data_IF_359801505348
#
_entry.id   IF_359801505348
#
_cell.length_a   1.000
_cell.length_b   1.000
_cell.length_c   1.000
_cell.angle_alpha   90.00
_cell.angle_beta   90.00
_cell.angle_gamma   90.00
#
_symmetry.space_group_name_H-M   'P 1'
#
loop_
_entity.id
_entity.type
_entity.pdbx_description
1 polymer ?
#
# COMPACT_ATOMS: atom_id res chain seq x y z
N UNK A 1 -16.52 -1.16 -54.54
CA UNK A 1 -16.19 0.08 -55.01
C UNK A 1 -17.60 0.92 -55.22
N UNK A 2 -19.12 0.91 -55.42
CA UNK A 2 -19.75 1.54 -55.51
C UNK A 2 -20.09 2.79 -54.11
N UNK A 3 -19.12 2.18 -52.96
CA UNK A 3 -19.07 2.94 -51.50
C UNK A 3 -18.18 3.42 -51.83
N UNK A 4 -17.44 3.67 -52.29
CA UNK A 4 -15.96 4.94 -52.55
C UNK A 4 -16.03 5.69 -53.57
N UNK A 5 -17.23 5.68 -54.30
CA UNK A 5 -17.71 6.66 -55.24
C UNK A 5 -18.56 7.62 -54.63
N UNK A 6 -19.87 6.86 -53.32
CA UNK A 6 -20.61 7.78 -52.59
C UNK A 6 -20.02 8.75 -51.46
N UNK A 7 -18.77 7.68 -51.09
CA UNK A 7 -18.19 8.89 -49.96
C UNK A 7 -17.15 9.93 -50.80
N UNK A 8 -16.47 9.88 -51.79
CA UNK A 8 -15.52 10.66 -53.06
C UNK A 8 -16.74 12.09 -52.91
N UNK A 9 -17.97 11.67 -53.72
CA UNK A 9 -19.43 12.49 -53.70
C UNK A 9 -19.76 13.39 -52.53
N UNK A 10 -19.58 12.41 -51.61
CA UNK A 10 -20.46 13.42 -50.62
C UNK A 10 -19.43 14.11 -49.51
N UNK A 11 -17.83 13.87 -49.44
CA UNK A 11 -16.94 14.09 -49.14
C UNK A 11 -15.96 15.00 -49.48
N UNK A 12 -15.65 14.79 -50.89
CA UNK A 12 -14.63 14.99 -51.31
C UNK A 12 -13.37 14.19 -51.31
N UNK A 13 -12.25 14.44 -51.84
CA UNK A 13 -10.85 13.36 -52.11
C UNK A 13 -10.11 14.71 -50.81
N UNK A 14 -10.37 15.66 -50.33
CA UNK A 14 -9.37 16.36 -49.43
C UNK A 14 -9.27 15.66 -47.91
N UNK A 15 -8.49 15.58 -47.34
CA UNK A 15 -8.25 14.71 -46.32
C UNK A 15 -8.93 15.84 -44.93
N UNK A 16 -10.01 15.88 -44.07
CA UNK A 16 -10.04 16.60 -43.70
C UNK A 16 -9.21 16.29 -41.85
N UNK A 17 -8.96 15.68 -41.79
CA UNK A 17 -7.98 15.42 -40.53
C UNK A 17 -6.33 15.54 -40.47
N UNK A 18 -6.39 17.69 -40.93
CA UNK A 18 -4.94 17.69 -40.81
C UNK A 18 -4.69 18.60 -39.56
N UNK A 19 -3.63 18.39 -38.60
CA UNK A 19 -3.37 18.44 -37.58
C UNK A 19 -3.01 20.13 -37.91
N UNK A 20 -3.40 21.00 -36.82
CA UNK A 20 -2.73 22.35 -36.77
C UNK A 20 -1.25 22.50 -36.92
N UNK A 21 -0.24 23.40 -37.67
CA UNK A 21 1.19 23.83 -37.68
C UNK A 21 1.17 23.50 -36.55
N UNK A 22 2.71 23.05 -36.01
CA UNK A 22 2.95 22.86 -34.52
C UNK A 22 2.54 22.53 -33.59
N UNK A 23 1.45 21.72 -33.88
CA UNK A 23 0.57 21.21 -32.71
C UNK A 23 1.34 20.04 -31.98
N UNK A 24 2.55 19.31 -32.85
CA UNK A 24 2.85 18.12 -32.16
C UNK A 24 4.58 18.63 -31.64
N UNK A 25 5.12 19.86 -31.93
CA UNK A 25 6.06 20.60 -31.26
C UNK A 25 5.45 21.24 -29.63
N UNK A 26 4.64 21.30 -29.27
CA UNK A 26 4.20 21.69 -27.83
C UNK A 26 3.54 20.86 -27.20
N UNK A 27 2.73 19.35 -27.79
CA UNK A 27 2.15 17.98 -27.26
C UNK A 27 3.06 17.81 -26.04
N UNK A 28 4.10 17.75 -26.10
CA UNK A 28 5.19 17.12 -24.98
C UNK A 28 5.03 18.08 -23.97
N UNK A 29 5.03 19.60 -24.38
CA UNK A 29 5.24 20.60 -22.95
C UNK A 29 3.87 20.64 -22.64
N UNK A 30 3.21 20.64 -23.30
CA UNK A 30 1.39 20.54 -22.71
C UNK A 30 1.32 19.67 -21.57
N UNK A 31 1.55 17.86 -22.19
CA UNK A 31 1.54 16.79 -21.42
C UNK A 31 2.31 16.90 -20.01
N UNK A 32 3.66 17.36 -20.11
CA UNK A 32 4.33 17.27 -19.02
C UNK A 32 3.62 18.38 -18.13
N UNK A 33 3.26 19.71 -18.36
CA UNK A 33 2.85 20.41 -17.17
C UNK A 33 1.10 20.16 -17.07
N UNK A 34 0.45 19.41 -17.54
CA UNK A 34 -1.23 18.43 -17.04
C UNK A 34 -0.60 17.49 -16.16
N UNK A 35 0.49 17.33 -15.36
CA UNK A 35 0.54 15.97 -14.99
C UNK A 35 0.90 16.54 -13.27
N UNK A 36 0.25 15.36 -12.24
CA UNK A 36 -0.21 15.92 -11.49
C UNK A 36 1.33 16.24 -10.57
N UNK A 37 1.75 17.63 -9.78
CA UNK A 37 2.93 17.27 -9.26
C UNK A 37 2.90 15.70 -8.35
N UNK A 38 3.80 14.87 -8.76
CA UNK A 38 4.53 13.42 -7.66
C UNK A 38 4.49 14.18 -6.29
N UNK A 39 3.13 13.29 -5.54
CA UNK A 39 3.25 13.23 -4.36
C UNK A 39 5.00 13.60 -3.98
N UNK A 40 5.77 14.32 -2.69
CA UNK A 40 7.07 14.22 -2.35
C UNK A 40 6.94 13.72 -1.35
N UNK A 41 7.23 12.13 -1.57
CA UNK A 41 7.18 11.09 -0.88
C UNK A 41 7.71 11.47 0.34
N UNK A 42 6.91 11.78 1.36
CA UNK A 42 7.14 12.19 2.89
C UNK A 42 7.95 11.33 3.45
N UNK A 43 9.51 11.40 3.43
CA UNK A 43 9.82 10.17 3.82
C UNK A 43 9.66 10.30 5.84
N UNK A 44 9.16 10.22 6.34
CA UNK A 44 8.70 9.91 7.74
C UNK A 44 9.91 9.31 8.11
N UNK A 45 10.62 10.19 8.94
CA UNK A 45 12.05 10.60 9.49
C UNK A 45 12.13 9.03 10.69
N UNK A 46 12.37 8.20 10.58
CA UNK A 46 12.76 6.99 11.27
C UNK A 46 13.14 7.66 12.33
N UNK A 47 14.09 8.58 12.46
CA UNK A 47 15.20 8.32 13.43
C UNK A 47 14.86 8.56 14.92
N UNK A 48 13.33 8.96 15.40
CA UNK A 48 13.14 8.44 16.88
C UNK A 48 12.89 7.63 17.10
N UNK A 49 13.10 6.26 15.91
CA UNK A 49 12.52 4.76 16.54
C UNK A 49 13.25 4.47 17.74
N UNK A 50 15.16 4.70 17.65
CA UNK A 50 15.42 4.06 18.78
C UNK A 50 15.47 4.48 19.92
N UNK A 51 15.33 6.00 20.08
CA UNK A 51 14.91 6.68 21.56
C UNK A 51 13.52 5.95 21.91
N UNK A 52 12.53 5.47 21.27
CA UNK A 52 11.05 5.24 21.57
C UNK A 52 11.78 3.83 22.87
N UNK A 53 12.51 2.76 21.88
CA UNK A 53 13.26 1.54 22.62
C UNK A 53 13.95 1.82 23.61
N UNK A 54 14.73 2.92 24.12
CA UNK A 54 15.46 2.83 25.29
C UNK A 54 14.60 3.26 26.29
N UNK A 55 13.86 4.66 26.36
CA UNK A 55 12.68 5.23 26.96
C UNK A 55 11.96 3.54 27.42
N UNK A 56 11.08 2.36 26.56
CA UNK A 56 10.46 1.52 26.71
C UNK A 56 11.18 0.69 28.19
N UNK A 57 12.53 0.74 27.74
CA UNK A 57 13.41 -0.50 28.64
C UNK A 57 13.66 0.11 30.07
N UNK A 58 13.72 1.58 30.53
CA UNK A 58 13.84 2.27 31.44
C UNK A 58 12.22 2.41 32.02
N UNK A 59 11.39 2.75 31.15
CA UNK A 59 10.23 2.22 32.10
C UNK A 59 10.31 0.85 32.62
N UNK A 60 9.97 -0.01 31.86
CA UNK A 60 9.82 -1.23 32.29
C UNK A 60 10.70 -1.70 33.34
N UNK A 61 12.07 -1.57 33.57
CA UNK A 61 12.84 -1.91 34.72
C UNK A 61 12.36 -0.55 35.70
N UNK A 62 11.52 0.68 35.83
CA UNK A 62 11.03 1.24 36.93
C UNK A 62 10.31 0.63 37.64
N UNK A 63 8.98 -0.17 36.52
CA UNK A 63 8.05 -0.84 36.96
C UNK A 63 8.25 -2.43 37.69
N UNK A 64 9.37 -3.06 36.89
CA UNK A 64 9.63 -4.27 37.58
C UNK A 64 10.27 -3.90 38.73
N UNK A 65 10.97 -3.19 39.24
CA UNK A 65 11.28 -2.38 40.28
C UNK A 65 10.92 -2.08 41.79
N UNK A 66 10.43 -1.51 41.63
CA UNK A 66 8.71 -0.86 41.42
C UNK A 66 7.70 -1.95 42.62
N UNK A 67 7.59 -2.90 41.79
CA UNK A 67 6.53 -4.26 41.65
C UNK A 67 7.44 -5.42 42.45
N UNK A 68 9.06 -5.41 42.99
CA UNK A 68 9.74 -6.17 43.74
C UNK A 68 9.85 -5.60 44.78
N UNK A 69 10.25 -4.09 44.61
CA UNK A 69 9.84 -3.57 46.24
C UNK A 69 8.55 -3.33 46.86
N UNK A 70 7.24 -3.30 46.23
CA UNK A 70 6.16 -3.34 47.21
C UNK A 70 5.38 -4.51 47.03
N UNK A 71 6.04 -5.87 46.94
CA UNK A 71 5.55 -7.18 47.18
C UNK A 71 4.76 -7.28 48.55
N UNK A 72 3.61 -6.55 49.15
CA UNK A 72 3.15 -7.76 50.34
C UNK A 72 3.64 -8.91 50.47
N UNK A 73 3.95 -9.24 51.92
CA UNK A 73 4.06 -10.49 52.23
C UNK A 73 2.79 -11.64 51.92
N UNK A 74 2.27 -11.86 50.73
CA UNK A 74 1.25 -12.76 50.71
C UNK A 74 1.97 -14.17 50.06
N UNK A 75 1.59 -14.88 50.87
CA UNK A 75 1.85 -16.24 50.35
C UNK A 75 0.81 -16.89 49.57
N UNK A 76 1.03 -17.40 48.34
CA UNK A 76 0.39 -17.81 47.53
C UNK A 76 1.09 -18.47 46.15
N UNK A 77 2.17 -19.06 46.23
CA UNK A 77 2.90 -19.34 44.53
C UNK A 77 1.72 -19.90 44.06
N UNK A 78 1.12 -19.49 42.49
CA UNK A 78 0.92 -20.05 41.54
C UNK A 78 0.95 -19.04 40.74
N UNK A 79 2.16 -18.48 40.24
CA UNK A 79 2.25 -17.76 39.03
C UNK A 79 2.75 -19.11 37.90
N UNK A 80 1.17 -19.66 37.47
CA UNK A 80 1.61 -19.97 36.11
C UNK A 80 2.22 -19.47 35.29
N UNK A 81 3.18 -20.67 34.71
CA UNK A 81 4.28 -20.50 33.36
C UNK A 81 3.71 -20.53 32.27
N UNK A 82 3.56 -18.80 31.57
CA UNK A 82 3.13 -19.55 30.34
C UNK A 82 4.34 -19.57 29.91
N UNK A 83 4.48 -21.18 29.27
CA UNK A 83 5.24 -21.73 28.30
C UNK A 83 4.81 -20.75 27.17
N UNK A 84 6.34 -20.97 26.41
CA UNK A 84 6.41 -20.76 24.77
C UNK A 84 6.28 -21.46 24.12
N UNK A 85 4.74 -22.31 24.03
CA UNK A 85 4.76 -23.31 23.02
C UNK A 85 5.24 -22.47 21.36
N UNK A 86 5.44 -22.56 20.59
CA UNK A 86 5.47 -22.05 19.36
C UNK A 86 5.21 -23.43 19.02
N UNK A 87 3.75 -23.64 18.41
CA UNK A 87 3.22 -24.18 16.97
C UNK A 87 1.60 -24.14 17.06
N UNK A 88 1.40 -23.70 15.90
CA UNK A 88 0.15 -23.59 14.97
C UNK A 88 -0.95 -23.34 16.42
N UNK A 89 -1.85 -22.50 15.85
CA UNK A 89 -3.28 -22.29 16.37
C UNK A 89 -4.02 -21.11 15.13
N UNK A 90 -4.83 -21.80 14.29
CA UNK A 90 -5.52 -21.00 13.81
C UNK A 90 -6.43 -20.25 14.44
N UNK A 91 -6.27 -19.00 14.88
CA UNK A 91 -6.70 -17.65 15.39
C UNK A 91 -7.66 -17.17 14.08
N UNK A 92 -8.88 -17.31 13.86
CA UNK A 92 -9.63 -17.22 12.71
C UNK A 92 -9.79 -15.33 13.14
N UNK A 93 -8.31 -14.72 12.59
CA UNK A 93 -8.42 -13.84 12.54
C UNK A 93 -9.35 -12.73 11.84
N UNK A 94 -10.70 -11.94 12.46
CA UNK A 94 -11.38 -11.49 11.16
C UNK A 94 -10.02 -10.03 10.73
N UNK A 95 -10.10 -10.75 9.17
CA UNK A 95 -9.25 -10.02 8.05
C UNK A 95 -9.53 -8.47 7.99
N UNK A 96 -9.41 -7.76 8.84
CA UNK A 96 -9.16 -6.60 8.64
C UNK A 96 -9.03 -5.85 7.30
N UNK A 97 -9.34 -5.03 6.53
CA UNK A 97 -9.12 -5.01 5.23
C UNK A 97 -7.68 -4.07 5.15
N UNK A 98 -7.41 -3.04 6.10
CA UNK A 98 -6.22 -2.72 6.09
C UNK A 98 -4.99 -3.66 6.20
N UNK A 99 -5.18 -4.49 6.32
CA UNK A 99 -4.32 -6.11 6.89
C UNK A 99 -3.99 -6.70 5.42
N UNK A 100 -5.12 -6.64 4.58
CA UNK A 100 -5.67 -7.36 3.44
C UNK A 100 -4.81 -6.78 2.25
N UNK A 101 -4.76 -4.92 2.17
CA UNK A 101 -4.87 -4.55 1.56
C UNK A 101 -3.03 -4.06 1.65
N UNK A 102 -2.54 -4.15 3.31
CA UNK A 102 -1.09 -4.04 2.26
C UNK A 102 -0.45 -5.43 2.02
N UNK A 103 -0.99 -6.58 2.73
CA UNK A 103 -0.44 -8.17 2.26
C UNK A 103 -0.80 -8.08 0.34
N UNK A 104 -1.76 -7.35 -0.23
CA UNK A 104 -1.94 -7.30 -1.30
C UNK A 104 -0.81 -6.38 -2.00
N UNK A 105 -0.17 -5.36 -1.67
CA UNK A 105 1.09 -4.20 -2.24
C UNK A 105 1.94 -5.12 -1.78
N UNK A 106 2.10 -5.73 -0.94
CA UNK A 106 3.68 -6.64 -0.88
C UNK A 106 3.81 -7.83 -1.78
N UNK A 107 2.51 -8.57 -2.45
CA UNK A 107 2.02 -9.26 -3.26
C UNK A 107 2.83 -9.04 -4.33
N UNK A 108 2.58 -7.67 -4.91
CA UNK A 108 2.68 -7.11 -5.65
C UNK A 108 1.47 -7.47 -6.84
N UNK A 109 0.01 -7.57 -6.18
CA UNK A 109 -1.10 -8.03 -6.39
C UNK A 109 -1.62 -7.35 -7.74
N UNK A 110 -1.54 -7.15 -9.09
CA UNK A 110 -2.61 -6.57 -9.97
C UNK A 110 -3.96 -7.27 -9.77
N UNK A 111 -4.82 -6.24 -10.45
CA UNK A 111 -6.19 -6.69 -11.35
C UNK A 111 -6.34 -7.79 -11.92
N UNK A 112 -5.02 -7.96 -12.85
CA UNK A 112 -5.28 -9.04 -13.95
C UNK A 112 -4.73 -10.28 -13.15
N UNK A 113 -4.06 -10.64 -11.93
CA UNK A 113 -3.86 -12.09 -11.20
C UNK A 113 -5.07 -12.05 -10.37
N UNK A 114 -5.78 -11.12 -9.87
CA UNK A 114 -6.91 -11.30 -9.53
C UNK A 114 -7.96 -12.40 -10.34
N UNK A 115 -7.87 -11.91 -11.18
CA UNK A 115 -8.79 -12.10 -12.51
C UNK A 115 -8.42 -13.74 -12.74
N UNK A 116 -7.44 -14.17 -13.22
CA UNK A 116 -6.23 -14.87 -13.28
C UNK A 116 -7.41 -16.50 -12.74
N UNK A 117 -6.52 -15.68 -11.04
CA UNK A 117 -7.09 -17.00 -9.86
C UNK A 117 -8.83 -17.17 -10.08
N UNK A 118 -9.09 -16.04 -10.01
CA UNK A 118 -10.74 -16.65 -10.70
C UNK A 118 -11.26 -17.11 -11.21
N UNK A 119 -10.30 -17.03 -12.89
CA UNK A 119 -10.84 -17.95 -13.86
C UNK A 119 -10.31 -19.30 -13.82
N UNK A 120 -9.37 -19.82 -13.52
CA UNK A 120 -8.69 -20.68 -13.09
C UNK A 120 -9.23 -21.88 -12.30
N UNK A 121 -10.26 -21.69 -11.78
CA UNK A 121 -11.73 -22.52 -10.97
C UNK A 121 -13.15 -22.29 -11.46
#
# INVERSE_FOLDING_TARGET
MNEEMYIQEKVGKQNPFRVPEGYFDNLTAQVMQNLPEQPKRRTKSVFMRPVFYAAASVCALLVAGATWMWQPAADGTTTDTVQAQAVAQPQQQEMNSEYVEDAVDYMMLDNHEIYAYLAEN
#
